data_IF_220524478271
#
_entry.id   IF_220524478271
#
_cell.length_a   1.000
_cell.length_b   1.000
_cell.length_c   1.000
_cell.angle_alpha   90.00
_cell.angle_beta   90.00
_cell.angle_gamma   90.00
#
_symmetry.space_group_name_H-M   'P 1'
#
loop_
_entity.id
_entity.type
_entity.pdbx_description
1 polymer ?
#
# COMPACT_ATOMS: atom_id res chain seq x y z
N UNK A 1 -2.50 29.43 35.53
CA UNK A 1 -2.03 29.07 36.46
C UNK A 1 -0.99 27.80 35.54
N UNK A 2 -0.02 28.22 34.85
CA UNK A 2 0.99 27.08 33.98
C UNK A 2 1.45 26.20 35.05
N UNK A 3 0.91 24.94 34.13
CA UNK A 3 1.27 23.49 35.34
C UNK A 3 2.72 23.39 35.39
N UNK A 4 3.18 23.16 36.69
CA UNK A 4 4.54 23.24 36.58
C UNK A 4 5.09 21.74 37.01
N UNK A 5 4.08 20.66 36.16
CA UNK A 5 4.80 19.64 35.82
C UNK A 5 4.09 19.71 34.30
N UNK A 6 4.83 19.06 32.94
CA UNK A 6 4.77 18.83 32.23
C UNK A 6 3.56 17.80 31.36
N UNK A 7 3.81 16.76 32.06
CA UNK A 7 2.88 15.28 32.25
C UNK A 7 1.12 16.13 32.21
N UNK A 8 1.26 16.78 33.86
CA UNK A 8 -0.08 16.98 34.36
C UNK A 8 -0.43 18.26 33.49
N UNK A 9 -0.28 19.14 32.58
CA UNK A 9 0.03 19.95 31.60
C UNK A 9 -1.00 19.25 30.24
N UNK A 10 -0.04 17.86 30.03
CA UNK A 10 -0.75 17.48 28.60
C UNK A 10 -2.61 16.33 29.14
N UNK A 11 -2.42 15.98 30.17
CA UNK A 11 -3.69 15.58 30.50
C UNK A 11 -4.84 16.64 30.41
N UNK A 12 -4.37 17.24 31.46
CA UNK A 12 -5.45 18.59 31.45
C UNK A 12 -5.87 18.91 30.00
N UNK A 13 -5.31 18.96 29.05
CA UNK A 13 -5.85 19.40 27.68
C UNK A 13 -5.93 18.49 27.13
N UNK A 14 -5.40 17.11 27.50
CA UNK A 14 -6.05 16.19 26.59
C UNK A 14 -7.89 16.14 27.06
N UNK A 15 -8.02 16.36 28.31
CA UNK A 15 -9.22 16.11 28.85
C UNK A 15 -10.11 17.22 28.20
N UNK A 16 -9.79 18.36 28.39
CA UNK A 16 -10.34 19.47 28.02
C UNK A 16 -10.72 19.27 26.52
N UNK A 17 -9.68 19.23 25.92
CA UNK A 17 -10.29 19.00 24.44
C UNK A 17 -10.95 17.62 23.89
N UNK A 18 -10.92 16.97 24.59
CA UNK A 18 -11.95 15.99 24.49
C UNK A 18 -13.83 15.86 25.05
N UNK A 19 -13.75 16.87 26.28
CA UNK A 19 -14.87 17.01 27.03
C UNK A 19 -15.43 18.70 25.94
N UNK A 20 -14.45 19.49 25.35
CA UNK A 20 -14.76 20.36 24.11
C UNK A 20 -14.76 19.92 22.57
N UNK A 21 -14.64 19.03 22.57
CA UNK A 21 -14.29 18.26 20.82
C UNK A 21 -14.99 18.75 19.94
N UNK A 22 -17.03 18.90 20.63
CA UNK A 22 -17.72 19.85 19.79
C UNK A 22 -17.57 21.16 19.04
N UNK A 23 -17.69 21.76 20.64
CA UNK A 23 -16.99 23.20 20.37
C UNK A 23 -16.45 24.05 19.61
N UNK A 24 -15.00 23.24 19.94
CA UNK A 24 -13.60 23.37 19.02
C UNK A 24 -14.08 23.30 17.81
N UNK A 25 -14.09 22.14 17.42
CA UNK A 25 -14.78 21.71 15.93
C UNK A 25 -15.90 22.78 14.85
N UNK A 26 -16.61 22.81 15.70
CA UNK A 26 -17.50 24.01 15.40
C UNK A 26 -17.42 25.55 15.44
N UNK A 27 -16.43 25.75 16.22
CA UNK A 27 -15.62 27.41 15.99
C UNK A 27 -14.45 26.77 15.21
N UNK A 28 -13.64 25.74 14.48
CA UNK A 28 -12.62 26.13 13.81
C UNK A 28 -13.60 25.92 12.42
N UNK A 29 -15.18 25.36 12.45
CA UNK A 29 -15.47 25.43 11.16
C UNK A 29 -16.05 26.50 10.58
N UNK A 30 -16.49 27.51 11.72
CA UNK A 30 -16.60 29.06 11.17
C UNK A 30 -15.58 29.86 10.74
N UNK A 31 -14.82 29.90 11.73
CA UNK A 31 -13.59 30.47 11.53
C UNK A 31 -12.63 29.80 9.86
N UNK A 32 -13.20 28.59 9.17
CA UNK A 32 -12.55 28.45 8.04
C UNK A 32 -13.41 28.78 7.19
N UNK A 33 -14.89 28.60 7.11
CA UNK A 33 -15.81 29.11 6.26
C UNK A 33 -15.56 30.67 6.08
N UNK A 34 -15.48 31.55 7.26
CA UNK A 34 -15.73 32.97 7.31
C UNK A 34 -14.14 33.61 6.69
N UNK A 35 -12.85 32.57 6.49
CA UNK A 35 -11.74 32.70 6.20
C UNK A 35 -11.03 31.88 4.72
N UNK A 36 -11.83 31.04 4.50
CA UNK A 36 -11.55 30.11 3.54
C UNK A 36 -11.10 30.44 2.00
N UNK A 37 -11.38 31.80 1.68
CA UNK A 37 -10.24 32.72 0.59
C UNK A 37 -8.92 32.84 0.93
N UNK A 38 -8.99 33.92 2.20
CA UNK A 38 -7.62 33.88 2.58
C UNK A 38 -7.08 32.90 2.21
N UNK A 39 -7.23 31.59 3.51
CA UNK A 39 -6.45 30.47 3.22
C UNK A 39 -6.25 29.82 2.14
N UNK A 40 -6.80 29.77 1.13
CA UNK A 40 -6.39 29.03 0.42
C UNK A 40 -5.60 29.75 -0.97
N UNK A 41 -5.83 31.05 -0.75
CA UNK A 41 -4.82 31.96 -1.56
C UNK A 41 -3.20 32.25 -0.87
N UNK A 42 -3.12 32.11 0.77
CA UNK A 42 -2.25 31.76 1.25
C UNK A 42 -1.71 30.77 1.30
N UNK A 43 -2.44 29.11 1.25
CA UNK A 43 -1.59 27.94 0.81
C UNK A 43 -0.95 27.99 -0.51
N UNK A 44 -2.14 28.47 -1.51
CA UNK A 44 -1.47 28.53 -2.79
C UNK A 44 -0.25 29.01 -3.08
N UNK A 45 -0.20 30.21 -2.06
CA UNK A 45 1.03 31.14 -2.36
C UNK A 45 2.54 30.26 -2.04
N UNK A 46 1.98 29.52 -0.50
CA UNK A 46 3.13 29.19 -0.10
C UNK A 46 3.34 27.61 -0.94
N UNK A 47 2.77 27.03 -1.56
CA UNK A 47 2.49 26.03 -2.51
C UNK A 47 3.78 26.21 -3.39
N UNK A 48 3.26 27.07 -4.32
CA UNK A 48 4.09 27.80 -5.43
C UNK A 48 5.51 28.14 -4.77
N UNK A 49 5.49 29.27 -4.27
CA UNK A 49 7.01 29.39 -3.63
C UNK A 49 7.64 28.06 -3.12
N UNK A 50 6.97 26.99 -2.71
CA UNK A 50 8.15 25.80 -2.18
C UNK A 50 8.05 24.51 -2.63
N UNK A 51 7.27 24.52 -3.79
CA UNK A 51 7.01 23.84 -5.32
C UNK A 51 7.96 22.48 -5.22
N UNK A 52 9.05 23.15 -5.33
CA UNK A 52 10.92 22.30 -6.07
C UNK A 52 10.85 21.85 -4.53
N UNK A 53 11.12 22.51 -3.46
CA UNK A 53 11.38 21.53 -1.98
C UNK A 53 10.64 20.89 -1.75
N UNK A 54 8.89 20.64 -1.71
CA UNK A 54 7.83 19.70 -1.47
C UNK A 54 8.00 18.76 -2.70
N UNK A 55 8.42 18.90 -3.71
CA UNK A 55 8.13 17.61 -4.41
C UNK A 55 10.05 16.92 -4.15
N UNK A 56 10.78 17.49 -4.04
CA UNK A 56 12.60 16.70 -3.61
C UNK A 56 11.75 15.96 -2.81
N UNK A 57 11.16 16.50 -1.42
CA UNK A 57 11.28 15.54 -0.32
C UNK A 57 10.09 14.58 -0.36
N UNK A 58 8.91 14.64 -1.15
CA UNK A 58 7.68 13.96 -1.81
C UNK A 58 8.36 12.81 -2.75
N UNK A 59 9.30 12.75 -3.25
CA UNK A 59 10.73 12.19 -4.00
C UNK A 59 10.96 11.06 -3.29
N UNK A 60 12.02 11.66 -2.45
CA UNK A 60 12.59 10.72 -1.61
C UNK A 60 12.19 10.23 -0.29
N UNK A 61 10.51 10.75 0.33
CA UNK A 61 10.40 9.74 1.29
C UNK A 61 10.02 8.70 0.17
N UNK A 62 8.77 8.98 -1.25
CA UNK A 62 8.33 7.91 -1.43
C UNK A 62 9.49 6.77 -2.23
N UNK A 63 10.57 7.22 -2.32
CA UNK A 63 12.03 6.62 -2.88
C UNK A 63 12.37 5.53 -1.40
N UNK A 64 12.34 6.11 -0.39
CA UNK A 64 13.04 5.86 0.58
C UNK A 64 11.70 4.33 1.36
N UNK A 65 10.47 4.95 1.73
CA UNK A 65 9.26 3.98 1.43
C UNK A 65 8.64 2.51 0.88
N UNK A 66 9.35 2.84 -0.91
CA UNK A 66 9.27 2.40 -1.34
C UNK A 66 9.73 0.98 -1.43
N UNK A 67 11.43 0.89 -1.03
CA UNK A 67 12.71 0.28 -1.15
C UNK A 67 12.23 -0.69 0.27
N UNK A 68 11.90 0.23 1.47
CA UNK A 68 11.08 -0.65 2.74
C UNK A 68 9.90 -1.38 2.32
N UNK A 69 8.88 -1.08 1.70
CA UNK A 69 7.62 -1.79 1.36
C UNK A 69 7.87 -2.57 0.39
N UNK A 70 9.02 -2.82 -0.28
CA UNK A 70 9.14 -3.66 -1.14
C UNK A 70 9.66 -5.15 -0.58
N UNK A 71 10.23 -4.57 0.30
CA UNK A 71 11.13 -5.84 1.26
C UNK A 71 9.81 -6.79 2.61
N UNK A 72 8.89 -5.93 2.32
CA UNK A 72 7.82 -6.42 3.44
C UNK A 72 7.31 -7.95 3.00
N UNK A 73 6.76 -8.72 3.46
CA UNK A 73 6.02 -9.71 3.37
C UNK A 73 4.50 -9.29 2.72
N UNK A 74 3.99 -8.30 2.95
CA UNK A 74 2.68 -7.20 2.19
C UNK A 74 3.19 -6.89 1.13
N UNK A 75 4.37 -6.17 0.72
CA UNK A 75 4.50 -5.58 -0.30
C UNK A 75 5.01 -6.76 -1.43
N UNK A 76 5.94 -7.94 -0.95
CA UNK A 76 6.10 -8.97 -2.13
C UNK A 76 5.19 -9.79 -2.24
N UNK A 77 3.97 -10.10 -1.71
CA UNK A 77 2.40 -10.14 -1.80
C UNK A 77 1.75 -9.25 -2.92
N UNK A 78 1.50 -8.27 -3.04
CA UNK A 78 0.71 -7.23 -3.56
C UNK A 78 1.82 -6.85 -5.26
N UNK A 79 3.05 -7.47 -4.88
CA UNK A 79 3.89 -6.95 -6.46
C UNK A 79 4.08 -8.14 -7.16
N UNK A 80 3.49 -9.42 -6.69
CA UNK A 80 3.22 -10.58 -7.28
C UNK A 80 1.73 -10.72 -7.99
N UNK A 81 0.65 -10.42 -7.03
CA UNK A 81 -0.29 -10.00 -7.33
C UNK A 81 -0.85 -9.31 -8.36
N UNK A 82 -0.13 -7.75 -7.97
CA UNK A 82 -0.07 -7.06 -9.54
C UNK A 82 0.39 -7.41 -10.35
N UNK A 83 1.45 -8.18 -10.60
CA UNK A 83 1.96 -8.61 -12.09
C UNK A 83 0.54 -10.04 -12.33
N UNK A 84 0.21 -10.59 -11.71
CA UNK A 84 -1.01 -11.49 -12.41
C UNK A 84 -1.98 -10.81 -12.75
N UNK A 85 -2.47 -9.46 -12.15
CA UNK A 85 -3.19 -8.97 -12.62
C UNK A 85 -2.70 -8.10 -14.20
N UNK A 86 -2.03 -7.71 -14.19
CA UNK A 86 -1.16 -7.18 -15.09
C UNK A 86 -0.88 -8.54 -16.76
N UNK A 87 -0.91 -10.00 -16.10
CA UNK A 87 -0.97 -10.27 -17.13
C UNK A 87 -2.36 -11.49 -17.56
N UNK A 88 -3.52 -10.64 -16.97
CA UNK A 88 -4.72 -11.11 -17.39
C UNK A 88 -5.35 -11.99 -16.63
N UNK A 89 -4.61 -12.47 -15.49
CA UNK A 89 -4.80 -13.34 -14.33
C UNK A 89 -6.10 -13.04 -13.64
N UNK A 90 -7.36 -13.39 -13.52
CA UNK A 90 -8.67 -13.70 -12.78
C UNK A 90 -8.93 -14.46 -12.17
N UNK A 91 -9.28 -13.85 -10.90
CA UNK A 91 -9.51 -14.40 -9.79
C UNK A 91 -10.52 -13.92 -8.87
N UNK A 92 -11.32 -14.19 -7.82
CA UNK A 92 -12.35 -13.21 -7.10
C UNK A 92 -11.30 -13.07 -5.98
N UNK A 93 -10.74 -13.95 -5.59
CA UNK A 93 -9.47 -13.94 -4.72
C UNK A 93 -8.28 -14.23 -4.72
N UNK A 94 -7.67 -13.11 -5.75
CA UNK A 94 -6.04 -13.68 -5.59
C UNK A 94 -5.23 -13.38 -4.54
N UNK A 95 -5.94 -12.66 -3.28
CA UNK A 95 -4.99 -13.16 -2.30
C UNK A 95 -5.16 -14.10 -1.51
N UNK A 96 -6.05 -15.45 -1.42
CA UNK A 96 -5.89 -16.87 -1.61
C UNK A 96 -5.43 -17.21 -2.23
N UNK A 97 -5.17 -17.16 -3.23
CA UNK A 97 -4.84 -17.61 -4.32
C UNK A 97 -2.94 -17.58 -4.21
N UNK A 98 -2.46 -16.27 -4.08
CA UNK A 98 -1.17 -16.13 -3.21
C UNK A 98 -0.70 -17.13 -2.52
N UNK A 99 -1.43 -17.52 -0.91
CA UNK A 99 -1.33 -18.00 0.00
C UNK A 99 -1.36 -19.30 -0.01
N UNK A 100 -2.30 -20.17 -0.96
CA UNK A 100 -1.91 -21.37 -1.56
C UNK A 100 -0.92 -21.33 -2.73
N UNK A 101 -0.49 -20.49 -3.33
CA UNK A 101 0.69 -20.38 -4.20
C UNK A 101 1.82 -20.82 -3.55
N UNK A 102 1.79 -20.25 -2.24
CA UNK A 102 3.20 -19.76 -1.64
C UNK A 102 3.36 -21.46 -0.89
N UNK A 103 2.43 -21.74 -0.22
CA UNK A 103 2.44 -23.26 0.32
C UNK A 103 2.85 -24.60 -0.65
N UNK A 104 2.46 -24.17 -1.74
CA UNK A 104 2.70 -24.95 -2.76
C UNK A 104 4.38 -25.60 -2.77
N UNK A 105 4.98 -26.86 -2.20
CA UNK A 105 5.82 -27.57 -2.33
C UNK A 105 6.61 -27.78 -3.19
N UNK A 106 5.49 -27.95 -4.51
CA UNK A 106 6.56 -28.79 -5.31
C UNK A 106 5.27 -28.41 -6.62
N UNK A 107 6.20 -28.73 -7.78
CA UNK A 107 5.48 -28.32 -9.48
C UNK A 107 4.21 -29.64 -9.85
N UNK A 108 2.92 -28.89 -9.57
CA UNK A 108 1.86 -30.29 -10.01
C UNK A 108 1.77 -30.64 -10.78
N UNK A 109 2.46 -30.42 -11.71
CA UNK A 109 2.63 -31.36 -13.18
C UNK A 109 3.71 -32.62 -13.53
N UNK A 110 5.03 -32.03 -12.39
CA UNK A 110 6.14 -33.27 -12.52
C UNK A 110 6.84 -33.65 -11.46
N UNK A 111 6.00 -32.97 -10.65
CA UNK A 111 5.76 -33.43 -8.66
C UNK A 111 7.77 -33.05 -8.56
N UNK A 112 8.14 -32.16 -9.06
CA UNK A 112 9.77 -31.83 -8.77
C UNK A 112 9.66 -30.38 -7.56
N UNK A 113 10.63 -31.06 -6.85
CA UNK A 113 10.81 -29.55 -5.92
C UNK A 113 10.73 -28.37 -6.74
N UNK A 114 10.81 -26.93 -6.27
CA UNK A 114 11.16 -25.92 -6.83
C UNK A 114 12.57 -25.60 -6.29
N UNK A 115 13.22 -24.93 -7.36
CA UNK A 115 14.41 -24.87 -6.99
C UNK A 115 14.77 -23.65 -6.01
N UNK A 116 13.72 -22.55 -6.50
CA UNK A 116 13.63 -21.23 -5.79
C UNK A 116 12.38 -20.56 -5.97
N UNK A 117 12.20 -19.24 -5.37
CA UNK A 117 11.18 -18.34 -5.73
C UNK A 117 10.45 -18.25 -6.98
N UNK A 118 11.42 -18.05 -7.98
CA UNK A 118 11.39 -17.69 -9.66
C UNK A 118 11.04 -19.11 -10.35
N UNK A 119 11.16 -20.19 -9.68
CA UNK A 119 11.00 -20.97 -10.76
C UNK A 119 9.61 -21.12 -10.30
N UNK A 120 8.96 -21.33 -9.84
CA UNK A 120 7.90 -21.75 -9.12
C UNK A 120 6.62 -20.34 -9.85
N UNK A 121 5.83 -21.27 -10.81
CA UNK A 121 5.07 -19.87 -11.65
C UNK A 121 3.60 -20.99 -11.18
N UNK A 122 2.70 -19.54 -12.00
CA UNK A 122 0.71 -19.32 -11.68
C UNK A 122 0.67 -19.41 -13.03
N UNK A 123 0.44 -20.57 -14.02
CA UNK A 123 0.03 -20.45 -14.95
C UNK A 123 -1.50 -20.60 -15.13
N UNK A 124 -2.19 -19.96 -16.22
CA UNK A 124 -3.19 -19.44 -16.44
C UNK A 124 -3.60 -19.62 -17.88
N UNK A 125 -4.97 -19.71 -18.27
CA UNK A 125 -5.42 -19.59 -19.59
C UNK A 125 -5.53 -17.96 -20.31
N UNK A 126 -4.52 -17.61 -21.68
CA UNK A 126 -4.60 -16.45 -21.80
C UNK A 126 -5.69 -15.52 -22.63
N UNK A 127 -6.85 -16.53 -22.79
CA UNK A 127 -7.76 -15.97 -23.76
C UNK A 127 -8.93 -16.03 -22.50
N UNK A 128 -9.10 -16.42 -21.41
CA UNK A 128 -10.07 -16.56 -20.08
C UNK A 128 -9.26 -16.16 -18.71
N UNK A 129 -8.12 -15.78 -18.91
CA UNK A 129 -7.44 -15.33 -17.53
C UNK A 129 -7.57 -16.49 -16.45
N UNK A 130 -8.51 -17.52 -16.61
CA UNK A 130 -8.30 -19.25 -15.59
C UNK A 130 -6.85 -19.69 -14.78
N UNK A 131 -6.83 -19.30 -13.97
CA UNK A 131 -5.84 -20.33 -12.83
C UNK A 131 -6.14 -22.09 -13.36
N UNK A 132 -4.79 -22.14 -13.69
CA UNK A 132 -4.72 -23.54 -14.14
C UNK A 132 -4.01 -24.36 -13.15
N UNK A 133 -2.44 -24.12 -13.32
CA UNK A 133 -1.79 -24.95 -12.45
C UNK A 133 -0.61 -24.19 -11.80
N UNK A 134 -0.34 -24.43 -10.55
CA UNK A 134 1.06 -23.96 -10.36
C UNK A 134 2.17 -24.78 -10.43
N UNK A 135 3.15 -24.41 -11.20
CA UNK A 135 4.26 -25.23 -11.90
C UNK A 135 5.56 -24.57 -12.31
N UNK A 136 6.48 -25.55 -12.21
CA UNK A 136 8.07 -25.01 -12.44
C UNK A 136 7.59 -23.92 -13.82
N UNK A 137 9.20 -23.38 -13.90
CA UNK A 137 8.99 -22.67 -14.99
C UNK A 137 9.74 -23.40 -16.60
N UNK A 138 10.19 -24.51 -16.35
CA UNK A 138 9.82 -26.10 -16.94
C UNK A 138 8.98 -26.14 -17.77
N UNK A 139 7.99 -26.44 -16.75
CA UNK A 139 6.78 -27.54 -17.52
C UNK A 139 5.79 -25.98 -18.01
N UNK A 140 5.98 -24.68 -17.23
CA UNK A 140 5.28 -23.74 -17.77
C UNK A 140 5.49 -23.49 -18.72
N UNK A 141 6.90 -23.68 -19.85
CA UNK A 141 7.39 -22.91 -20.74
C UNK A 141 7.48 -24.39 -21.99
N UNK A 142 7.35 -25.38 -21.83
CA UNK A 142 7.32 -26.59 -22.26
C UNK A 142 6.33 -27.26 -22.59
N UNK A 143 5.15 -27.79 -21.56
CA UNK A 143 4.58 -28.45 -21.44
C UNK A 143 3.05 -27.79 -21.83
N UNK A 144 2.87 -26.68 -21.63
CA UNK A 144 1.52 -25.82 -21.72
C UNK A 144 1.58 -24.68 -22.18
N UNK A 145 2.63 -24.54 -23.38
CA UNK A 145 2.53 -23.64 -24.10
C UNK A 145 1.53 -24.05 -25.33
N UNK A 146 0.39 -23.24 -25.77
CA UNK A 146 -0.75 -23.36 -26.79
C UNK A 146 -0.22 -22.13 -27.69
#
# INVERSE_FOLDING_TARGET
MPHKDKEQGRLYFKEYNQKNKEKISLKQSNYYQKNKEKILIRTRNFYEKNKEKINKRRKEYSQHYSKIYCQTEKGIKNSRINKWKQRGIIDEDLSAVYDYYIKQPQCMICLKEYKDSYDRCLDHDHQTGEIRYICCRYCNSHLLRE
#
